data_IF_734604314036
#
_entry.id   IF_734604314036
#
_cell.length_a   1.000
_cell.length_b   1.000
_cell.length_c   1.000
_cell.angle_alpha   90.00
_cell.angle_beta   90.00
_cell.angle_gamma   90.00
#
_symmetry.space_group_name_H-M   'P 1'
#
loop_
_entity.id
_entity.type
_entity.pdbx_description
1 polymer ?
#
# COMPACT_ATOMS: atom_id res chain seq x y z
N UNK A 1 -21.90 29.45 1.94
CA UNK A 1 -20.98 29.38 3.35
C UNK A 1 -19.41 29.04 2.30
N UNK A 2 -19.15 30.30 2.31
CA UNK A 2 -17.32 30.24 1.22
C UNK A 2 -16.56 29.95 2.66
N UNK A 3 -15.52 28.93 2.52
CA UNK A 3 -14.79 28.58 3.78
C UNK A 3 -13.53 29.58 3.43
N UNK A 4 -13.05 30.00 4.02
CA UNK A 4 -11.97 31.47 3.97
C UNK A 4 -10.55 30.21 4.31
N UNK A 5 -10.02 30.00 2.64
CA UNK A 5 -8.80 29.49 2.22
C UNK A 5 -7.61 29.40 3.60
N UNK A 6 -7.31 30.52 4.12
CA UNK A 6 -6.54 31.25 4.94
C UNK A 6 -6.51 30.40 6.42
N UNK A 7 -7.54 29.97 6.73
CA UNK A 7 -8.12 29.45 8.04
C UNK A 7 -7.68 27.81 7.93
N UNK A 8 -7.71 27.44 6.78
CA UNK A 8 -6.94 25.93 6.41
C UNK A 8 -5.36 25.51 6.52
N UNK A 9 -5.44 24.61 7.17
CA UNK A 9 -3.57 24.34 6.92
C UNK A 9 -3.42 23.71 6.11
N UNK A 10 -2.10 23.65 5.10
CA UNK A 10 -1.97 22.88 4.03
C UNK A 10 -2.14 21.53 4.09
N UNK A 11 -1.94 20.86 4.53
CA UNK A 11 -2.44 19.40 4.77
C UNK A 11 -4.02 19.01 4.34
N UNK A 12 -4.63 20.16 5.24
CA UNK A 12 -6.46 20.13 4.92
C UNK A 12 -6.89 20.61 3.74
N UNK A 13 -5.77 21.96 3.24
CA UNK A 13 -6.05 21.83 1.97
C UNK A 13 -5.83 20.95 0.51
N UNK A 14 -4.83 20.16 1.10
CA UNK A 14 -4.27 19.03 0.08
C UNK A 14 -5.28 17.93 0.01
N UNK A 15 -6.54 17.56 1.04
CA UNK A 15 -7.18 16.59 1.36
C UNK A 15 -8.45 16.85 0.78
N UNK A 16 -8.43 18.26 1.16
CA UNK A 16 -9.88 18.52 0.26
C UNK A 16 -9.79 18.81 -1.19
N UNK A 17 -8.54 19.17 -2.14
CA UNK A 17 -8.56 18.98 -3.29
C UNK A 17 -8.45 17.75 -3.46
N UNK A 18 -7.59 16.41 -3.21
CA UNK A 18 -7.56 15.34 -2.96
C UNK A 18 -9.28 14.57 -3.52
N UNK A 19 -9.78 14.86 -2.21
CA UNK A 19 -11.27 13.96 -2.31
C UNK A 19 -12.05 14.82 -3.38
N UNK A 20 -12.18 16.17 -3.75
CA UNK A 20 -12.70 16.52 -5.15
C UNK A 20 -12.14 16.13 -6.22
N UNK A 21 -11.15 15.70 -6.77
CA UNK A 21 -10.50 14.81 -7.30
C UNK A 21 -10.96 13.86 -7.73
N UNK A 22 -10.70 12.98 -6.24
CA UNK A 22 -11.27 11.18 -6.68
C UNK A 22 -12.50 10.92 -6.91
N UNK A 23 -13.68 12.39 -6.31
CA UNK A 23 -14.96 12.33 -5.85
C UNK A 23 -15.37 12.33 -8.16
N UNK A 24 -14.53 13.18 -8.98
CA UNK A 24 -14.50 13.42 -10.11
C UNK A 24 -14.21 11.82 -11.01
N UNK A 25 -13.89 11.10 -10.55
CA UNK A 25 -13.75 9.77 -11.14
C UNK A 25 -14.69 8.84 -10.79
N UNK A 26 -15.72 8.93 -9.75
CA UNK A 26 -16.73 8.00 -9.06
C UNK A 26 -16.13 7.57 -7.90
N UNK A 27 -14.71 7.70 -7.60
CA UNK A 27 -14.84 7.07 -6.15
C UNK A 27 -15.42 7.65 -4.87
N UNK A 28 -15.60 6.75 -4.18
CA UNK A 28 -17.00 6.87 -3.13
C UNK A 28 -15.64 6.78 -1.65
N UNK A 29 -16.30 8.23 -0.57
CA UNK A 29 -15.21 7.95 0.75
C UNK A 29 -15.35 6.66 1.28
N UNK A 30 -14.45 6.39 1.92
CA UNK A 30 -14.14 5.23 3.11
C UNK A 30 -14.26 5.40 4.06
N UNK A 31 -14.36 5.03 5.09
CA UNK A 31 -14.68 5.33 6.60
C UNK A 31 -14.14 3.95 7.40
N UNK A 32 -13.13 4.24 8.56
CA UNK A 32 -13.11 2.70 8.40
C UNK A 32 -12.60 3.26 10.32
N UNK A 33 -12.74 2.26 10.85
CA UNK A 33 -12.42 2.16 12.85
C UNK A 33 -11.12 2.63 12.87
N UNK A 34 -10.90 2.60 14.16
CA UNK A 34 -9.00 2.84 14.55
C UNK A 34 -9.06 1.82 14.83
N UNK A 35 -9.60 0.78 15.42
CA UNK A 35 -9.45 -0.63 16.09
C UNK A 35 -9.95 -1.51 15.38
N UNK A 36 -8.86 -3.33 15.10
CA UNK A 36 -9.13 -4.09 14.63
C UNK A 36 -9.09 -5.01 15.41
N UNK A 37 -9.58 -6.05 15.06
CA UNK A 37 -8.86 -7.49 15.85
C UNK A 37 -7.99 -7.50 15.60
N UNK A 38 -6.86 -7.89 16.53
CA UNK A 38 -5.45 -8.40 16.20
C UNK A 38 -5.08 -9.37 14.85
N UNK A 39 -5.67 -10.91 14.85
CA UNK A 39 -5.71 -11.51 14.37
C UNK A 39 -5.71 -11.27 12.99
N UNK A 40 -6.55 -10.75 12.04
CA UNK A 40 -6.30 -9.97 10.79
C UNK A 40 -5.17 -9.72 11.03
N UNK A 41 -3.95 -9.18 11.25
CA UNK A 41 -3.07 -8.55 10.77
C UNK A 41 -1.73 -10.15 11.36
N UNK A 42 -2.16 -11.02 11.95
CA UNK A 42 -1.60 -12.01 12.24
C UNK A 42 -1.60 -12.67 11.02
N UNK A 43 -2.93 -12.91 10.48
CA UNK A 43 -3.32 -13.80 9.57
C UNK A 43 -2.47 -13.13 7.77
N UNK A 44 -2.46 -12.10 7.92
CA UNK A 44 -1.68 -11.20 6.72
C UNK A 44 -0.35 -10.42 7.06
N UNK A 45 0.48 -11.27 7.52
CA UNK A 45 1.77 -10.92 7.71
C UNK A 45 2.59 -10.38 6.74
N UNK A 46 2.29 -11.12 5.94
CA UNK A 46 3.03 -10.47 4.63
C UNK A 46 3.04 -9.45 3.73
N UNK A 47 1.24 -8.90 4.22
CA UNK A 47 0.70 -7.70 3.75
C UNK A 47 1.15 -6.39 4.03
N UNK A 48 2.38 -6.77 5.79
CA UNK A 48 2.28 -5.33 6.50
C UNK A 48 3.90 -4.96 6.07
N UNK A 49 4.39 -4.08 5.79
CA UNK A 49 5.76 -3.51 5.46
C UNK A 49 6.56 -3.21 7.19
N UNK A 50 5.74 -3.73 8.04
CA UNK A 50 6.34 -3.09 9.49
C UNK A 50 5.85 -4.50 10.81
N UNK A 51 6.43 -5.41 11.45
CA UNK A 51 6.20 -5.98 12.09
C UNK A 51 5.21 -5.65 13.63
N UNK A 52 5.70 -4.17 13.61
CA UNK A 52 5.20 -3.92 14.71
C UNK A 52 3.67 -2.95 14.89
N UNK A 53 2.77 -3.80 15.26
CA UNK A 53 1.64 -3.74 15.64
C UNK A 53 1.42 -3.08 16.78
N UNK A 54 0.90 -2.05 17.13
CA UNK A 54 0.38 -1.83 18.39
C UNK A 54 -0.71 -2.31 18.90
N UNK A 55 -0.68 -3.00 19.94
CA UNK A 55 -1.82 -4.05 20.24
C UNK A 55 -2.17 -3.49 21.64
N UNK A 56 -3.92 -3.97 21.85
CA UNK A 56 -3.96 -3.44 23.84
C UNK A 56 -5.36 -4.60 23.48
N UNK A 57 -5.64 -4.86 25.16
CA UNK A 57 -6.86 -5.36 25.29
C UNK A 57 -8.14 -4.74 25.52
N UNK A 58 -9.34 -5.38 25.05
CA UNK A 58 -10.61 -4.22 25.40
C UNK A 58 -11.04 -4.76 26.77
N UNK A 59 -12.63 -4.46 26.97
CA UNK A 59 -12.89 -4.37 28.47
C UNK A 59 -13.44 -5.87 28.63
N UNK A 60 -14.27 -6.67 27.60
CA UNK A 60 -14.06 -7.66 27.51
C UNK A 60 -12.88 -9.23 27.29
N UNK A 61 -11.84 -8.82 26.87
CA UNK A 61 -10.46 -9.46 27.26
C UNK A 61 -9.86 -9.79 25.66
N UNK A 62 -10.35 -9.23 24.48
CA UNK A 62 -9.97 -9.13 23.49
C UNK A 62 -9.01 -8.58 22.96
N UNK A 63 -7.84 -9.17 22.45
CA UNK A 63 -6.82 -8.36 21.56
C UNK A 63 -7.10 -7.44 20.25
N UNK A 64 -6.78 -6.75 20.50
CA UNK A 64 -7.41 -5.34 19.52
C UNK A 64 -5.61 -4.52 18.93
N UNK A 65 -5.97 -4.50 17.66
CA UNK A 65 -4.98 -3.55 17.49
C UNK A 65 -5.52 -2.34 16.73
N UNK A 66 -4.27 -1.07 16.70
CA UNK A 66 -4.53 0.45 15.86
C UNK A 66 -4.61 -0.10 15.25
N UNK A 67 -4.86 0.33 14.03
CA UNK A 67 -4.80 0.11 12.44
C UNK A 67 -3.57 0.61 12.11
N UNK A 68 -2.49 -0.33 11.05
CA UNK A 68 -1.50 0.16 10.88
C UNK A 68 -1.12 0.37 9.23
N UNK A 69 -2.49 0.18 8.97
CA UNK A 69 -2.66 0.04 7.43
C UNK A 69 -3.97 0.59 6.95
N UNK A 70 -4.42 0.82 6.07
CA UNK A 70 -5.59 1.38 5.37
C UNK A 70 -6.34 -0.01 4.43
N UNK A 71 -5.32 -0.36 3.72
CA UNK A 71 -5.81 -1.25 2.18
C UNK A 71 -5.79 -2.26 3.03
N UNK A 72 -5.62 -3.30 3.89
CA UNK A 72 -6.18 -4.34 4.41
C UNK A 72 -7.33 -4.43 5.03
N UNK A 73 -7.38 -3.12 5.44
CA UNK A 73 -9.10 -2.73 6.46
C UNK A 73 -10.04 -2.82 4.93
N UNK A 74 -9.58 -2.40 3.98
CA UNK A 74 -10.74 -1.92 3.07
C UNK A 74 -10.81 -3.63 2.39
N UNK A 75 -9.86 -4.00 1.89
CA UNK A 75 -9.85 -5.50 1.49
C UNK A 75 -10.55 -6.73 2.09
N UNK A 76 -10.93 -6.38 3.38
CA UNK A 76 -11.68 -6.88 4.38
C UNK A 76 -13.13 -6.61 4.37
N UNK A 77 -13.51 -5.88 4.11
CA UNK A 77 -14.77 -5.71 3.47
C UNK A 77 -15.01 -5.32 2.06
N UNK A 78 -14.28 -5.78 1.16
CA UNK A 78 -14.81 -5.88 0.28
C UNK A 78 -14.96 -7.09 -0.04
N UNK A 79 -16.04 -7.06 -1.57
CA UNK A 79 -17.03 -8.35 -1.93
C UNK A 79 -16.10 -8.87 -2.63
N UNK A 80 -16.05 -10.05 -3.12
CA UNK A 80 -15.33 -10.63 -4.09
C UNK A 80 -16.62 -11.32 -4.77
N UNK A 81 -16.24 -10.78 -5.91
CA UNK A 81 -17.87 -10.40 -6.63
C UNK A 81 -17.33 -10.46 -8.09
N UNK A 82 -17.47 -11.68 -9.08
CA UNK A 82 -17.25 -11.24 -10.53
C UNK A 82 -17.91 -9.97 -11.08
N UNK A 83 -17.24 -9.12 -11.60
CA UNK A 83 -17.30 -8.39 -12.43
C UNK A 83 -17.49 -6.96 -11.63
N UNK A 84 -17.02 -7.19 -10.33
CA UNK A 84 -17.42 -6.30 -9.41
C UNK A 84 -16.08 -5.42 -9.58
N UNK A 85 -16.07 -3.97 -9.31
CA UNK A 85 -14.86 -3.17 -9.11
C UNK A 85 -15.76 -2.30 -7.84
N UNK A 86 -15.29 -1.87 -7.29
CA UNK A 86 -14.78 -0.70 -6.02
C UNK A 86 -14.22 0.17 -6.16
N UNK A 87 -14.30 1.35 -5.80
CA UNK A 87 -13.54 2.73 -5.72
C UNK A 87 -13.93 3.18 -4.70
N UNK A 88 -12.97 3.29 -4.14
CA UNK A 88 -12.79 4.46 -2.69
C UNK A 88 -12.08 4.71 -2.22
N UNK A 89 -11.71 6.37 -1.58
CA UNK A 89 -10.57 7.03 -1.44
C UNK A 89 -11.15 7.37 -0.07
N UNK A 90 -9.76 7.28 0.73
CA UNK A 90 -9.71 7.57 2.28
C UNK A 90 -8.93 8.84 2.24
N UNK A 91 -9.21 9.37 3.60
CA UNK A 91 -8.08 10.29 4.80
C UNK A 91 -7.92 9.42 5.92
N UNK A 92 -7.29 8.94 6.58
CA UNK A 92 -7.35 8.33 7.62
C UNK A 92 -5.43 8.59 8.45
N UNK A 93 -6.31 8.43 9.70
CA UNK A 93 -4.76 7.93 10.40
C UNK A 93 -4.47 6.40 10.64
N UNK A 94 -3.24 6.01 10.30
CA UNK A 94 -2.37 4.83 11.13
C UNK A 94 -1.35 5.47 12.69
N UNK A 95 -1.52 3.70 12.73
CA UNK A 95 -0.44 3.94 14.08
C UNK A 95 0.63 2.60 13.72
N UNK A 96 1.48 3.48 13.64
CA UNK A 96 2.96 2.73 13.82
C UNK A 96 3.62 2.81 14.92
N UNK A 97 5.07 1.59 15.10
CA UNK A 97 6.05 1.67 16.38
C UNK A 97 7.30 2.52 14.88
N UNK A 98 7.95 3.54 15.56
CA UNK A 98 9.01 4.15 14.64
C UNK A 98 10.45 2.82 14.83
N UNK A 99 11.10 2.65 14.03
CA UNK A 99 11.92 2.09 14.27
C UNK A 99 13.58 2.53 14.47
N UNK A 100 13.89 1.82 15.68
CA UNK A 100 14.88 2.51 16.57
C UNK A 100 14.60 3.40 17.74
N UNK A 101 13.26 4.05 17.86
CA UNK A 101 12.96 4.55 19.40
C UNK A 101 11.76 3.93 19.91
N UNK A 102 11.30 3.15 19.35
CA UNK A 102 10.03 2.26 20.07
C UNK A 102 8.81 3.30 20.16
N UNK A 103 8.58 4.36 19.39
CA UNK A 103 7.61 5.31 19.84
C UNK A 103 6.40 5.45 18.80
N UNK A 104 5.48 5.36 19.58
CA UNK A 104 4.30 5.40 18.79
C UNK A 104 4.30 6.62 17.82
N UNK A 105 3.52 6.35 16.45
CA UNK A 105 3.17 7.80 15.82
C UNK A 105 1.57 7.61 14.94
N UNK A 106 1.44 8.63 14.92
CA UNK A 106 0.50 8.54 14.22
C UNK A 106 0.36 9.01 13.05
N UNK A 107 0.65 8.36 11.94
CA UNK A 107 0.29 9.11 10.83
C UNK A 107 -0.84 9.18 9.23
N UNK A 108 -1.09 10.63 9.25
CA UNK A 108 -2.28 11.03 8.62
C UNK A 108 -2.16 9.82 6.97
N UNK A 109 -2.67 9.20 6.43
CA UNK A 109 -2.90 8.52 5.12
C UNK A 109 -3.80 9.50 4.71
N UNK A 110 -3.86 10.03 3.27
CA UNK A 110 -4.54 10.13 2.16
C UNK A 110 -4.70 8.94 1.11
N UNK A 111 -5.56 8.57 0.28
CA UNK A 111 -5.09 7.81 -1.13
C UNK A 111 -6.55 7.32 -1.16
N UNK A 112 -5.97 6.72 -2.39
CA UNK A 112 -7.87 5.50 -3.17
C UNK A 112 -7.35 4.12 -3.40
N UNK A 113 -7.86 3.33 -3.47
CA UNK A 113 -8.16 1.79 -3.68
C UNK A 113 -8.95 1.54 -4.89
N UNK A 114 -9.00 0.94 -5.89
CA UNK A 114 -9.57 0.29 -6.92
C UNK A 114 -9.39 -1.61 -6.75
N UNK A 115 -10.28 -2.05 -6.44
CA UNK A 115 -10.15 -3.34 -6.04
C UNK A 115 -11.59 -4.15 -7.12
N UNK A 116 -11.10 -5.33 -7.21
CA UNK A 116 -11.86 -6.28 -7.90
C UNK A 116 -11.48 -6.67 -8.89
N UNK A 117 -12.57 -6.83 -9.98
CA UNK A 117 -12.30 -7.00 -11.63
C UNK A 117 -11.39 -6.58 -12.16
N UNK A 118 -10.32 -5.96 -12.15
CA UNK A 118 -9.54 -4.94 -12.78
C UNK A 118 -9.14 -5.46 -14.15
N UNK A 119 -9.64 -4.24 -15.00
CA UNK A 119 -8.96 -4.38 -16.70
C UNK A 119 -8.17 -3.39 -17.15
N UNK A 120 -7.39 -3.22 -17.76
CA UNK A 120 -6.51 -1.87 -18.39
C UNK A 120 -7.07 -0.43 -18.02
N UNK A 121 -8.00 -0.28 -18.16
CA UNK A 121 -9.14 1.04 -17.73
C UNK A 121 -8.80 1.43 -16.29
N UNK A 122 -9.29 0.53 -15.62
CA UNK A 122 -8.70 0.82 -13.80
C UNK A 122 -7.74 1.15 -13.60
N UNK A 123 -6.61 0.57 -14.27
CA UNK A 123 -5.49 0.26 -14.12
C UNK A 123 -4.75 1.19 -14.58
N UNK A 124 -4.90 2.17 -15.73
CA UNK A 124 -4.48 3.34 -16.28
C UNK A 124 -5.31 4.75 -15.37
N UNK A 125 -6.58 4.37 -15.10
CA UNK A 125 -6.93 5.52 -14.57
C UNK A 125 -6.38 5.99 -13.09
N UNK A 126 -6.05 4.82 -12.10
CA UNK A 126 -5.47 4.40 -11.07
C UNK A 126 -4.33 5.54 -11.45
N UNK A 127 -3.34 5.08 -12.25
CA UNK A 127 -2.03 5.72 -12.73
C UNK A 127 -2.27 6.87 -12.91
N UNK A 128 -2.97 7.57 -14.13
CA UNK A 128 -3.67 9.09 -14.07
C UNK A 128 -3.97 9.36 -12.65
N UNK A 129 -4.95 9.07 -12.13
CA UNK A 129 -5.05 9.81 -10.64
C UNK A 129 -3.93 9.80 -9.46
N UNK A 130 -3.14 9.38 -9.66
CA UNK A 130 -1.69 9.17 -8.66
C UNK A 130 -0.55 10.41 -9.13
N UNK A 131 -0.40 10.46 -10.71
CA UNK A 131 0.25 11.66 -10.86
C UNK A 131 -0.91 12.82 -10.81
N UNK A 132 -2.30 13.20 -10.81
CA UNK A 132 -2.72 14.43 -10.29
C UNK A 132 -3.17 14.41 -8.83
N UNK A 133 -2.40 13.87 -8.75
CA UNK A 133 -2.50 14.24 -6.89
C UNK A 133 -1.07 14.68 -6.51
N UNK A 134 -0.27 13.96 -7.04
CA UNK A 134 1.18 14.48 -6.90
C UNK A 134 0.66 15.98 -7.12
N UNK A 135 0.58 16.29 -8.30
CA UNK A 135 0.52 17.56 -9.30
C UNK A 135 -0.50 18.33 -8.27
N UNK A 136 -1.22 18.08 -7.92
CA UNK A 136 -2.09 19.01 -6.84
C UNK A 136 -1.38 19.69 -5.28
N UNK A 137 -0.41 18.42 -4.88
CA UNK A 137 0.84 18.40 -3.73
C UNK A 137 1.73 19.60 -4.03
N UNK A 138 2.73 19.36 -5.13
CA UNK A 138 3.82 19.98 -5.10
C UNK A 138 4.24 20.14 -6.83
N UNK A 139 4.95 20.87 -7.01
CA UNK A 139 5.24 20.96 -8.55
C UNK A 139 6.91 19.91 -9.25
N UNK A 140 7.63 19.33 -8.23
CA UNK A 140 8.89 18.32 -7.69
C UNK A 140 8.21 17.12 -6.87
N UNK A 141 8.10 16.34 -8.24
CA UNK A 141 8.06 14.48 -7.36
C UNK A 141 8.12 14.20 -8.62
N UNK A 142 8.29 12.74 -7.83
CA UNK A 142 8.69 11.54 -8.71
C UNK A 142 7.34 10.48 -8.22
N UNK A 143 6.93 9.73 -8.92
CA UNK A 143 6.26 8.33 -9.50
C UNK A 143 6.86 7.16 -9.46
N UNK A 144 7.02 6.57 -8.11
CA UNK A 144 7.49 4.97 -8.47
C UNK A 144 6.23 4.26 -8.24
N UNK A 145 6.39 3.33 -9.35
CA UNK A 145 5.80 2.09 -10.00
C UNK A 145 6.34 0.85 -9.24
N UNK A 146 5.43 0.07 -8.86
CA UNK A 146 5.82 -0.85 -8.75
C UNK A 146 4.74 -2.43 -9.37
N UNK A 147 5.19 -3.31 -10.03
CA UNK A 147 4.45 -3.97 -10.55
C UNK A 147 4.91 -5.45 -10.19
N UNK A 148 3.68 -6.24 -9.79
CA UNK A 148 4.87 -7.84 -8.99
C UNK A 148 4.91 -8.47 -10.56
N UNK A 149 3.71 -8.51 -11.05
CA UNK A 149 3.65 -9.28 -12.45
C UNK A 149 4.93 -9.13 -13.08
N UNK A 150 5.09 -7.93 -13.35
CA UNK A 150 6.48 -7.72 -14.07
C UNK A 150 7.76 -8.39 -13.42
N UNK A 151 7.68 -8.50 -12.44
CA UNK A 151 9.00 -8.70 -11.55
C UNK A 151 8.88 -10.32 -12.08
N UNK A 152 7.73 -10.78 -11.57
CA UNK A 152 7.23 -12.55 -12.10
C UNK A 152 7.69 -12.85 -12.52
N UNK A 153 7.25 -11.98 -14.16
CA UNK A 153 7.65 -12.65 -15.46
C UNK A 153 9.03 -12.51 -15.74
N UNK A 154 9.87 -11.28 -15.05
CA UNK A 154 11.50 -11.41 -15.46
C UNK A 154 11.55 -12.33 -14.87
N UNK A 155 11.64 -13.10 -13.49
CA UNK A 155 12.22 -14.08 -12.72
C UNK A 155 11.72 -15.81 -13.60
N UNK A 156 10.54 -15.54 -13.80
CA UNK A 156 10.55 -16.82 -15.03
C UNK A 156 10.84 -17.01 -16.40
N UNK A 157 11.23 -15.64 -16.67
CA UNK A 157 12.17 -15.77 -17.80
C UNK A 157 13.36 -15.84 -17.53
N UNK A 158 14.10 -15.71 -16.32
CA UNK A 158 15.34 -16.09 -16.20
C UNK A 158 15.59 -18.27 -15.71
N UNK A 159 14.11 -18.21 -15.37
CA UNK A 159 14.23 -20.01 -14.94
C UNK A 159 14.67 -20.26 -13.65
N UNK A 160 13.89 -19.39 -12.67
CA UNK A 160 14.34 -18.86 -11.21
C UNK A 160 13.50 -20.40 -10.42
N UNK A 161 13.98 -21.05 -9.76
CA UNK A 161 12.92 -22.08 -8.86
C UNK A 161 11.78 -21.27 -8.17
N UNK A 162 10.98 -21.48 -8.08
CA UNK A 162 9.90 -21.23 -6.49
C UNK A 162 10.39 -20.96 -5.43
N UNK A 163 11.28 -21.46 -4.87
CA UNK A 163 11.85 -21.15 -3.56
C UNK A 163 13.09 -20.02 -3.86
N UNK A 164 13.61 -20.14 -5.07
CA UNK A 164 14.79 -19.11 -5.40
C UNK A 164 14.11 -17.65 -5.67
N UNK A 165 12.73 -17.89 -6.29
CA UNK A 165 11.51 -16.76 -6.24
C UNK A 165 11.76 -16.04 -5.14
N UNK A 166 10.62 -16.76 -4.04
CA UNK A 166 10.84 -16.07 -2.81
C UNK A 166 12.02 -15.80 -2.31
N UNK A 167 13.07 -16.38 -2.08
CA UNK A 167 14.04 -15.47 -1.53
C UNK A 167 14.35 -14.18 -2.42
N UNK A 168 15.06 -14.30 -3.52
CA UNK A 168 14.70 -12.60 -4.57
C UNK A 168 14.04 -11.43 -4.21
N UNK A 169 12.73 -11.77 -4.14
CA UNK A 169 11.62 -11.13 -3.54
C UNK A 169 11.91 -10.24 -1.98
N UNK A 170 12.59 -11.72 -1.18
CA UNK A 170 12.40 -11.02 0.07
C UNK A 170 14.34 -10.01 0.14
N UNK A 171 14.95 -10.17 -0.85
CA UNK A 171 16.43 -9.30 -0.99
C UNK A 171 15.96 -8.39 -0.87
N UNK A 172 15.12 -8.34 -2.58
CA UNK A 172 14.65 -6.65 -3.07
C UNK A 172 14.09 -6.15 -2.25
N UNK A 173 13.08 -7.08 -1.34
CA UNK A 173 12.16 -6.05 -0.09
C UNK A 173 13.36 -5.30 0.63
N UNK A 174 14.74 -5.91 0.97
CA UNK A 174 15.25 -5.64 1.85
C UNK A 174 16.32 -4.87 1.39
N UNK A 175 16.55 -4.56 -0.17
CA UNK A 175 17.29 -3.52 -1.03
C UNK A 175 18.79 -4.23 -0.95
N UNK A 176 19.00 -5.60 -0.87
CA UNK A 176 19.68 -6.17 0.11
C UNK A 176 21.02 -6.93 -1.45
N UNK A 177 21.69 -5.88 -2.52
CA UNK A 177 22.11 -6.52 -3.43
C UNK A 177 23.12 -7.75 -3.38
N UNK A 178 23.66 -7.49 -2.09
CA UNK A 178 24.74 -8.73 -2.29
C UNK A 178 23.82 -10.24 -2.43
N UNK A 179 22.67 -10.23 -1.12
CA UNK A 179 22.43 -11.22 -1.22
C UNK A 179 21.16 -11.66 -2.27
N UNK A 180 21.14 -10.76 -3.27
CA UNK A 180 20.58 -10.67 -4.63
C UNK A 180 21.40 -11.27 -5.51
N UNK A 181 22.88 -11.40 -5.82
CA UNK A 181 23.89 -11.94 -6.39
C UNK A 181 24.09 -12.90 -6.05
N UNK A 182 24.11 -13.66 -4.42
CA UNK A 182 24.53 -14.69 -3.88
C UNK A 182 22.98 -15.55 -4.44
N UNK A 183 22.09 -15.38 -4.32
CA UNK A 183 20.79 -16.09 -4.61
C UNK A 183 20.69 -16.60 -6.03
N UNK A 184 21.33 -15.70 -7.02
CA UNK A 184 21.11 -15.45 -8.64
C UNK A 184 22.64 -16.80 -8.81
N UNK A 185 23.46 -16.76 -7.96
CA UNK A 185 24.62 -17.39 -8.40
C UNK A 185 23.87 -19.41 -7.62
N UNK A 186 23.32 -19.10 -6.59
CA UNK A 186 22.89 -20.42 -5.88
C UNK A 186 21.88 -20.98 -6.94
N UNK A 187 21.04 -20.00 -7.79
CA UNK A 187 20.20 -20.40 -8.57
C UNK A 187 21.00 -21.04 -10.15
N UNK A 188 22.01 -20.92 -10.26
CA UNK A 188 22.94 -21.12 -11.06
C UNK A 188 22.58 -20.15 -12.50
N UNK A 189 21.82 -19.27 -12.56
CA UNK A 189 21.79 -18.25 -13.37
C UNK A 189 22.27 -17.74 -14.38
N UNK A 190 22.53 -17.39 -16.06
CA UNK A 190 23.58 -17.16 -17.04
C UNK A 190 23.79 -15.75 -16.41
N UNK A 191 24.79 -15.50 -16.66
CA UNK A 191 25.57 -13.75 -16.57
C UNK A 191 24.44 -12.92 -17.33
N UNK A 192 23.75 -13.02 -18.65
CA UNK A 192 22.50 -12.70 -19.30
C UNK A 192 21.63 -12.01 -18.14
N UNK A 193 20.75 -13.35 -17.39
CA UNK A 193 19.92 -13.23 -16.60
C UNK A 193 20.03 -12.53 -15.35
N UNK A 194 21.16 -12.76 -15.19
CA UNK A 194 21.84 -12.11 -13.86
C UNK A 194 21.83 -10.33 -13.90
N UNK A 195 21.91 -10.14 -15.37
CA UNK A 195 21.60 -8.73 -15.63
C UNK A 195 20.39 -7.79 -16.13
N UNK A 196 19.28 -8.69 -16.50
CA UNK A 196 17.58 -8.09 -16.02
C UNK A 196 17.25 -8.13 -14.83
#
# INVERSE_FOLDING_TARGET
MKIDGQIMKNEERAVFKLRGLYRQYGYAPYKMNRFEEYELYVRNKDFLVSEEVITFTDSSGRLLALKPDVTLSIIKNTRDQAGFVQKVYYNENVFRIAKGTHTFKEIMQAGLECIGDLGAYEIAEVLLLAVKSLELIGENYVLDLSHMGLISAVLESCGVSDAGKEQLLAALNQKNVHELEEICRAEALSEAAMQK
#
